data_IF_133743793012
#
_entry.id   IF_133743793012
#
_cell.length_a   1.000
_cell.length_b   1.000
_cell.length_c   1.000
_cell.angle_alpha   90.00
_cell.angle_beta   90.00
_cell.angle_gamma   90.00
#
_symmetry.space_group_name_H-M   'P 1'
#
loop_
_entity.id
_entity.type
_entity.pdbx_description
1 polymer ?
#
# COMPACT_ATOMS: atom_id res chain seq x y z
N UNK A 1 -24.46 -0.64 -3.22
CA UNK A 1 -22.68 -0.29 -2.82
C UNK A 1 -22.02 0.40 -3.67
N UNK A 2 -21.95 1.87 -3.22
CA UNK A 2 -21.59 2.63 -4.23
C UNK A 2 -20.48 2.63 -4.53
N UNK A 3 -19.67 2.73 -5.60
CA UNK A 3 -18.17 2.44 -6.50
C UNK A 3 -17.31 3.52 -5.36
N UNK A 4 -16.07 3.41 -4.80
CA UNK A 4 -15.04 4.47 -4.15
C UNK A 4 -13.94 4.78 -5.96
N UNK A 5 -13.91 5.94 -6.15
CA UNK A 5 -12.80 6.18 -7.51
C UNK A 5 -11.98 5.82 -6.76
N UNK A 6 -11.44 5.23 -7.95
CA UNK A 6 -10.09 4.56 -7.79
C UNK A 6 -8.96 6.01 -9.04
N UNK A 7 -8.55 7.07 -8.41
CA UNK A 7 -7.85 7.62 -9.37
C UNK A 7 -6.25 6.25 -9.94
N UNK A 8 -6.50 6.52 -11.49
CA UNK A 8 -5.25 5.78 -12.34
C UNK A 8 -4.85 6.93 -12.15
N UNK A 9 -3.31 7.47 -11.79
CA UNK A 9 -2.23 8.22 -12.83
C UNK A 9 -1.59 7.15 -13.82
N UNK A 10 -1.85 8.04 -15.02
CA UNK A 10 -1.26 7.66 -16.36
C UNK A 10 0.50 7.77 -16.12
N UNK A 11 1.59 6.69 -15.57
CA UNK A 11 2.40 6.48 -15.59
C UNK A 11 3.05 5.58 -14.09
N UNK A 12 2.08 5.51 -13.04
CA UNK A 12 2.46 4.81 -12.53
C UNK A 12 1.38 3.97 -11.66
N UNK A 13 1.03 3.04 -11.37
CA UNK A 13 -0.37 1.54 -10.92
C UNK A 13 -0.28 2.43 -9.31
N UNK A 14 -1.14 2.64 -8.93
CA UNK A 14 -1.14 3.11 -7.55
C UNK A 14 -2.76 3.09 -7.18
N UNK A 15 -3.11 2.95 -6.20
CA UNK A 15 -4.27 2.46 -5.08
C UNK A 15 -4.66 3.23 -3.59
N UNK A 16 -5.29 4.62 -4.02
CA UNK A 16 -5.51 5.47 -2.49
C UNK A 16 -6.50 5.20 -1.84
N UNK A 17 -6.76 5.21 -0.62
CA UNK A 17 -7.92 4.86 0.06
C UNK A 17 -8.03 5.80 1.15
N UNK A 18 -9.27 6.51 1.85
CA UNK A 18 -9.37 7.08 2.76
C UNK A 18 -10.48 6.99 4.01
N UNK A 19 -10.42 7.24 4.97
CA UNK A 19 -11.46 6.60 5.82
C UNK A 19 -11.53 7.03 7.09
N UNK A 20 -12.11 6.81 8.28
CA UNK A 20 -12.44 7.50 9.59
C UNK A 20 -12.37 6.41 10.51
N UNK A 21 -11.25 6.44 11.19
CA UNK A 21 -11.31 5.36 12.59
C UNK A 21 -11.38 5.78 13.63
N UNK A 22 -11.70 4.79 14.57
CA UNK A 22 -11.97 5.17 16.25
C UNK A 22 -10.45 4.66 17.19
N UNK A 23 -10.31 5.48 17.88
CA UNK A 23 -8.83 5.37 18.60
C UNK A 23 -7.75 6.76 18.31
N UNK A 24 -6.80 6.14 18.67
CA UNK A 24 -5.84 7.14 19.25
C UNK A 24 -4.81 7.20 17.82
N UNK A 25 -4.24 8.21 17.41
CA UNK A 25 -3.25 8.26 16.02
C UNK A 25 -1.55 7.07 16.69
N UNK A 26 -1.32 7.30 17.29
CA UNK A 26 -0.36 5.95 18.19
C UNK A 26 -0.46 4.30 18.35
N UNK A 27 -1.72 3.98 18.70
CA UNK A 27 -2.37 2.71 18.57
C UNK A 27 -2.69 2.35 17.37
N UNK A 28 -3.41 3.01 16.23
CA UNK A 28 -3.06 3.04 14.87
C UNK A 28 -2.31 2.55 14.08
N UNK A 29 -1.10 3.15 14.88
CA UNK A 29 0.04 3.27 13.87
C UNK A 29 0.77 2.29 14.41
N UNK A 30 0.49 1.62 15.14
CA UNK A 30 1.55 0.36 15.88
C UNK A 30 0.58 -0.30 15.44
N UNK A 31 -0.79 -0.69 14.98
CA UNK A 31 -1.14 -1.36 14.18
C UNK A 31 -1.50 -1.84 12.47
N UNK A 32 -0.62 -0.61 11.97
CA UNK A 32 -0.26 -0.51 10.71
C UNK A 32 1.08 -0.96 10.78
N UNK A 33 1.79 -0.77 11.46
CA UNK A 33 3.15 -1.38 11.95
C UNK A 33 3.20 -2.91 11.40
N UNK A 34 2.54 -2.87 12.41
CA UNK A 34 2.22 -4.73 12.86
C UNK A 34 1.44 -5.42 11.60
N UNK A 35 0.78 -4.38 10.71
CA UNK A 35 0.26 -5.37 9.25
C UNK A 35 1.21 -5.43 8.25
N UNK A 36 2.32 -4.17 8.50
CA UNK A 36 3.32 -4.28 6.86
C UNK A 36 4.48 -5.26 7.33
N UNK A 37 4.63 -5.34 8.74
CA UNK A 37 5.14 -6.62 9.25
C UNK A 37 4.81 -7.64 8.88
N UNK A 38 3.61 -8.15 8.84
CA UNK A 38 2.88 -9.37 8.99
C UNK A 38 2.79 -10.03 6.97
N UNK A 39 3.24 -8.36 6.43
CA UNK A 39 3.23 -8.94 5.15
C UNK A 39 4.90 -8.66 4.43
N UNK A 40 5.23 -8.72 5.36
CA UNK A 40 7.14 -8.76 5.10
C UNK A 40 7.43 -7.35 4.25
N UNK A 41 7.11 -6.51 4.63
CA UNK A 41 7.51 -4.81 4.01
C UNK A 41 8.54 -4.08 5.02
N UNK A 42 9.37 -3.45 4.41
CA UNK A 42 10.27 -2.90 5.28
C UNK A 42 9.99 -1.71 5.16
N UNK A 43 9.79 -1.41 6.45
CA UNK A 43 9.88 0.38 6.91
C UNK A 43 11.08 1.17 6.67
N UNK A 44 10.88 2.09 5.71
CA UNK A 44 11.32 3.08 5.18
C UNK A 44 11.82 4.45 5.72
N UNK A 45 10.31 4.81 6.19
CA UNK A 45 10.37 5.83 7.12
C UNK A 45 9.48 6.06 7.90
N UNK A 46 9.35 6.54 8.92
CA UNK A 46 8.18 6.52 10.02
C UNK A 46 8.54 7.83 10.70
N UNK A 47 7.24 8.42 10.84
CA UNK A 47 7.19 9.94 11.95
C UNK A 47 5.62 9.90 12.48
N UNK A 48 5.55 10.40 13.44
CA UNK A 48 4.21 11.21 13.90
C UNK A 48 3.60 10.67 12.98
N UNK A 49 1.87 9.92 12.85
CA UNK A 49 1.15 9.49 12.22
C UNK A 49 1.59 9.18 11.07
N UNK A 50 2.76 8.77 10.74
CA UNK A 50 2.81 8.51 9.34
C UNK A 50 4.22 7.23 9.06
N UNK A 51 3.55 6.40 7.98
CA UNK A 51 4.31 5.30 8.00
C UNK A 51 4.61 5.16 6.68
N UNK A 52 5.58 4.87 5.99
CA UNK A 52 6.39 4.56 4.34
C UNK A 52 6.88 2.44 5.08
N UNK A 53 6.48 2.11 3.74
CA UNK A 53 7.48 0.78 3.82
C UNK A 53 7.34 0.53 2.34
N UNK A 54 8.57 -0.44 1.99
CA UNK A 54 8.48 -0.97 0.50
C UNK A 54 8.95 -2.82 0.84
N UNK A 55 8.37 -3.13 -0.49
CA UNK A 55 8.85 -4.78 -0.72
C UNK A 55 9.23 -4.63 -1.74
N UNK A 56 9.65 -6.30 -2.23
CA UNK A 56 10.34 -6.21 -3.27
C UNK A 56 11.73 -5.59 -4.09
N UNK A 57 11.94 -6.14 -5.01
CA UNK A 57 13.34 -5.57 -5.47
C UNK A 57 13.12 -5.21 -7.05
N UNK A 58 13.50 -4.41 -7.71
CA UNK A 58 13.64 -3.99 -9.13
C UNK A 58 14.34 -5.01 -9.85
N UNK A 59 15.63 -4.79 -9.27
CA UNK A 59 17.01 -5.89 -9.54
C UNK A 59 16.31 -7.46 -9.71
N UNK A 60 15.90 -7.69 -8.77
CA UNK A 60 15.56 -9.33 -8.77
C UNK A 60 14.24 -9.30 -9.73
N UNK A 61 13.25 -8.40 -9.65
CA UNK A 61 12.53 -8.90 -10.94
C UNK A 61 12.98 -8.33 -12.35
N UNK A 62 13.93 -7.43 -12.88
CA UNK A 62 14.32 -7.40 -13.87
C UNK A 62 15.29 -8.80 -14.45
N UNK A 63 15.61 -9.89 -13.60
CA UNK A 63 16.76 -10.89 -13.41
C UNK A 63 16.11 -12.10 -13.97
N UNK A 64 14.43 -12.08 -13.58
CA UNK A 64 13.82 -13.60 -14.09
C UNK A 64 12.45 -12.97 -15.03
N UNK A 65 12.18 -11.88 -15.35
CA UNK A 65 11.60 -11.19 -16.04
C UNK A 65 10.33 -11.07 -15.17
N UNK A 66 9.49 -9.69 -14.95
CA UNK A 66 8.29 -9.50 -14.38
C UNK A 66 6.98 -11.09 -14.37
N UNK A 67 7.05 -11.64 -15.13
CA UNK A 67 6.16 -12.54 -15.13
C UNK A 67 6.45 -13.74 -14.17
N UNK A 68 7.12 -14.30 -14.03
CA UNK A 68 7.92 -15.36 -13.49
C UNK A 68 8.14 -14.96 -12.01
N UNK A 69 8.05 -13.77 -11.77
CA UNK A 69 8.36 -13.32 -10.71
C UNK A 69 7.56 -13.55 -9.16
N UNK A 70 8.10 -14.08 -8.32
CA UNK A 70 7.07 -14.24 -6.80
C UNK A 70 6.10 -13.27 -6.67
N UNK A 71 5.11 -12.85 -6.01
CA UNK A 71 4.63 -11.99 -6.30
C UNK A 71 4.90 -10.79 -4.51
N UNK A 72 5.70 -11.53 -3.82
CA UNK A 72 6.90 -11.29 -2.72
C UNK A 72 7.98 -10.05 -3.26
N UNK A 73 8.48 -10.67 -4.66
CA UNK A 73 9.38 -10.10 -5.09
C UNK A 73 8.88 -8.53 -6.37
N UNK A 74 7.43 -8.33 -6.51
CA UNK A 74 6.85 -7.66 -7.19
C UNK A 74 7.39 -6.14 -6.11
N UNK A 75 8.39 -5.14 -6.83
CA UNK A 75 8.65 -3.65 -6.59
C UNK A 75 7.26 -3.07 -6.25
N UNK A 76 7.04 -2.70 -4.49
CA UNK A 76 5.68 -1.93 -4.03
C UNK A 76 6.23 -1.42 -2.92
N UNK A 77 5.52 0.35 -2.62
CA UNK A 77 5.66 0.72 -1.45
C UNK A 77 3.90 1.35 -1.13
N UNK A 78 4.25 1.15 0.02
CA UNK A 78 2.91 2.29 0.61
C UNK A 78 3.42 3.23 1.73
N UNK A 79 2.52 4.29 1.58
CA UNK A 79 2.36 5.12 2.68
C UNK A 79 0.88 5.31 3.15
N UNK A 80 1.18 4.90 4.09
CA UNK A 80 -0.02 5.45 5.41
C UNK A 80 -0.17 6.74 6.02
N UNK A 81 -1.06 7.51 6.15
CA UNK A 81 -0.86 8.68 7.01
C UNK A 81 -1.95 8.79 8.29
N UNK A 82 -1.78 9.15 9.35
CA UNK A 82 -3.04 9.29 10.36
C UNK A 82 -2.77 10.69 10.73
N UNK A 83 -4.06 11.24 10.91
CA UNK A 83 -4.29 12.29 11.62
C UNK A 83 -5.51 12.46 12.02
N UNK A 84 -5.36 13.05 13.39
CA UNK A 84 -6.05 12.97 14.63
C UNK A 84 -7.49 14.37 13.71
N UNK A 85 -8.29 14.27 14.67
CA UNK A 85 -9.80 14.87 14.10
C UNK A 85 -10.74 14.54 15.32
N UNK A 86 -11.62 15.46 15.39
CA UNK A 86 -12.59 15.55 16.77
C UNK A 86 -13.05 14.31 17.12
N UNK A 87 -13.50 13.59 16.01
CA UNK A 87 -14.12 12.36 16.32
C UNK A 87 -13.24 11.03 16.16
N UNK A 88 -12.30 10.62 16.24
CA UNK A 88 -11.44 9.89 15.98
C UNK A 88 -10.20 10.17 15.01
N UNK A 89 -9.94 8.97 14.14
CA UNK A 89 -8.41 9.62 13.32
C UNK A 89 -8.84 9.26 12.10
N UNK A 90 -8.39 10.59 10.92
CA UNK A 90 -8.13 10.18 9.81
C UNK A 90 -7.12 8.95 9.10
N UNK A 91 -7.63 8.02 8.28
CA UNK A 91 -6.75 7.32 7.68
C UNK A 91 -6.26 7.94 6.12
N UNK A 92 -5.28 8.05 5.64
CA UNK A 92 -4.89 7.61 4.01
C UNK A 92 -3.45 7.35 4.07
N UNK A 93 -4.22 5.89 3.04
CA UNK A 93 -3.43 5.35 2.86
C UNK A 93 -3.27 4.78 0.92
N UNK A 94 -1.72 4.75 0.47
CA UNK A 94 -1.29 4.91 -0.27
C UNK A 94 -0.79 3.92 -0.66
N UNK A 95 -0.88 2.82 -1.87
CA UNK A 95 -0.13 1.14 -2.30
C UNK A 95 0.51 1.51 -3.79
N UNK A 96 1.42 1.71 -4.23
CA UNK A 96 2.00 2.04 -5.61
C UNK A 96 3.03 0.77 -5.73
N UNK A 97 2.77 1.42 -7.24
CA UNK A 97 3.70 0.05 -7.97
C UNK A 97 5.06 0.75 -7.79
N UNK A 98 6.55 0.31 -7.55
CA UNK A 98 7.55 0.49 -7.20
C UNK A 98 8.68 -0.06 -8.40
N UNK A 99 8.49 -0.51 -9.81
CA UNK A 99 9.19 -0.60 -10.42
C UNK A 99 9.87 0.53 -11.49
N UNK A 100 11.45 0.31 -12.11
CA UNK A 100 11.72 1.21 -13.11
C UNK A 100 10.99 0.92 -14.57
N UNK A 101 10.01 0.16 -14.29
CA UNK A 101 9.31 0.13 -16.33
C UNK A 101 8.63 1.42 -16.78
N UNK A 102 8.93 1.33 -17.93
CA UNK A 102 8.08 2.51 -18.43
C UNK A 102 6.91 1.86 -18.88
N UNK A 103 6.56 1.01 -19.16
CA UNK A 103 5.25 0.34 -19.35
C UNK A 103 4.95 -0.95 -18.85
N UNK A 104 3.81 -1.02 -18.26
CA UNK A 104 3.32 -2.39 -17.48
C UNK A 104 2.56 -2.79 -18.14
N UNK A 105 2.55 -4.07 -18.51
CA UNK A 105 1.99 -5.18 -19.01
C UNK A 105 0.86 -5.54 -18.38
N UNK A 106 -0.68 -5.72 -19.26
CA UNK A 106 -2.08 -6.24 -18.38
C UNK A 106 -2.05 -6.74 -17.37
N UNK A 107 -1.64 -7.90 -17.77
CA UNK A 107 -1.50 -9.32 -16.20
C UNK A 107 -0.37 -8.89 -14.82
N UNK A 108 0.32 -7.73 -15.63
CA UNK A 108 0.97 -7.28 -14.47
C UNK A 108 0.41 -6.38 -13.86
N UNK A 109 -0.07 -5.50 -14.22
CA UNK A 109 -1.23 -4.88 -13.95
C UNK A 109 -2.36 -5.31 -12.64
N UNK A 110 -3.04 -6.15 -13.30
CA UNK A 110 -3.65 -7.09 -12.80
C UNK A 110 -3.33 -7.52 -11.71
N UNK A 111 -2.09 -8.25 -11.65
CA UNK A 111 -1.58 -9.09 -10.40
C UNK A 111 -1.47 -7.53 -9.14
N UNK A 112 -0.77 -6.57 -9.75
CA UNK A 112 -0.88 -5.32 -8.69
C UNK A 112 -1.74 -5.11 -8.14
N UNK A 113 -2.95 -4.70 -9.21
CA UNK A 113 -4.69 -4.43 -9.11
C UNK A 113 -5.32 -4.97 -7.94
N UNK A 114 -4.65 -6.80 -8.02
CA UNK A 114 -5.79 -7.67 -7.12
C UNK A 114 -4.82 -7.44 -5.98
N UNK A 115 -3.86 -7.12 -5.69
CA UNK A 115 -2.46 -6.72 -4.63
C UNK A 115 -3.17 -5.98 -3.64
N UNK A 116 -3.32 -4.11 -4.27
CA UNK A 116 -3.71 -3.36 -3.50
C UNK A 116 -4.65 -3.43 -3.02
N UNK A 117 -5.40 -4.11 -3.91
CA UNK A 117 -7.39 -4.25 -3.07
C UNK A 117 -7.39 -4.94 -2.06
N UNK A 118 -6.83 -5.97 -2.50
CA UNK A 118 -6.55 -6.90 -1.21
C UNK A 118 -5.95 -6.24 -0.01
N UNK A 119 -4.58 -6.00 0.31
CA UNK A 119 -4.71 -5.03 1.02
C UNK A 119 -5.12 -3.59 1.79
N UNK A 120 -5.75 -3.25 0.94
CA UNK A 120 -6.50 -2.03 1.05
C UNK A 120 -7.82 -2.46 1.96
N UNK A 121 -7.78 -3.58 1.87
CA UNK A 121 -9.53 -4.19 2.23
C UNK A 121 -8.87 -4.62 3.67
N UNK A 122 -8.12 -5.41 3.87
CA UNK A 122 -7.30 -6.19 4.95
C UNK A 122 -6.86 -4.46 5.65
N UNK A 123 -6.33 -3.84 5.68
CA UNK A 123 -5.65 -2.55 6.42
C UNK A 123 -6.90 -1.88 6.96
N UNK A 124 -8.00 -1.92 5.92
CA UNK A 124 -9.17 -0.98 6.57
C UNK A 124 -9.74 -1.81 7.91
N UNK A 125 -9.73 -3.11 7.76
CA UNK A 125 -10.77 -4.26 8.72
C UNK A 125 -9.96 -4.13 9.70
N UNK A 126 -8.53 -4.16 9.72
CA UNK A 126 -7.42 -3.86 11.13
C UNK A 126 -7.65 -2.36 12.16
N UNK A 127 -7.61 -1.10 10.81
CA UNK A 127 -7.81 0.20 11.34
C UNK A 127 -9.25 0.64 11.45
N UNK A 128 -10.13 0.32 12.30
CA UNK A 128 -11.53 1.12 11.98
C UNK A 128 -12.25 1.11 13.54
#
# INVERSE_FOLDING_TARGET
MKCWAIWISMGKLELTGSWDAKGNVSVLQALVRAFFKKKKMTVIGQQAGEIHVKQGSPLLTRLLGSWLSPKSWLPKRAVVRLSEKDAGVAVRARIEEASTLQTIEPRLEAKYNMYFACWMRELKSRIR
#
